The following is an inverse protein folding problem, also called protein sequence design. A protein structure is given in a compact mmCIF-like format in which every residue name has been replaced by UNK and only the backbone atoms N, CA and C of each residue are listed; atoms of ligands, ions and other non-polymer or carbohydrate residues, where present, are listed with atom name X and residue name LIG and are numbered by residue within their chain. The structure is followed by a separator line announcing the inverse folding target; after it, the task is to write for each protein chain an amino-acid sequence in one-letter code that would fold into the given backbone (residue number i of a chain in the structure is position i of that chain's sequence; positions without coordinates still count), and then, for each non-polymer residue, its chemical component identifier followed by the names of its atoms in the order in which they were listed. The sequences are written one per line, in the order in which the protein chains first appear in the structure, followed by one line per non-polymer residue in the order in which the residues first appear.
data_IF_519785405914
#
_entry.id   IF_519785405914
#
_cell.length_a   1.000
_cell.length_b   1.000
_cell.length_c   1.000
_cell.angle_alpha   90.00
_cell.angle_beta   90.00
_cell.angle_gamma   90.00
#
_symmetry.space_group_name_H-M   'P 1'
#
loop_
_entity.id
_entity.type
_entity.pdbx_description
1 polymer ?
#
# COMPACT_ATOMS: atom_id res chain seq x y z
N UNK A 1 13.54 0.76 -19.55
CA UNK A 1 14.70 0.72 -18.78
C UNK A 1 14.36 -1.00 -16.77
N UNK A 2 13.45 0.15 -16.55
CA UNK A 2 13.16 -1.22 -15.26
C UNK A 2 13.27 -2.38 -15.27
N UNK A 3 12.36 -2.81 -16.90
CA UNK A 3 12.08 -4.45 -16.93
C UNK A 3 13.25 -5.22 -17.60
N UNK A 4 14.13 -4.32 -18.57
CA UNK A 4 15.56 -4.92 -18.76
C UNK A 4 16.20 -5.27 -17.85
N UNK A 5 16.42 -4.57 -16.45
CA UNK A 5 17.09 -4.40 -15.54
C UNK A 5 17.09 -5.55 -14.91
N UNK A 6 15.60 -5.23 -14.45
CA UNK A 6 15.19 -6.56 -13.80
C UNK A 6 15.11 -8.04 -14.19
N UNK A 7 15.06 -8.18 -15.59
CA UNK A 7 15.65 -9.41 -16.48
C UNK A 7 16.69 -9.94 -16.10
N UNK A 8 17.96 -8.84 -16.21
CA UNK A 8 19.16 -9.23 -15.86
C UNK A 8 19.46 -9.66 -14.16
N UNK A 9 18.78 -8.77 -13.22
CA UNK A 9 18.80 -9.09 -12.01
C UNK A 9 18.10 -11.06 -11.83
N UNK A 10 17.38 -11.27 -12.43
CA UNK A 10 16.54 -12.48 -12.24
C UNK A 10 17.96 -14.22 -12.86
N UNK A 11 18.69 -13.11 -13.88
CA UNK A 11 19.26 -13.97 -15.04
C UNK A 11 20.87 -14.27 -13.76
N UNK A 12 20.66 -13.62 -12.80
CA UNK A 12 21.98 -13.77 -11.92
C UNK A 12 21.42 -14.38 -10.12
N UNK A 13 20.31 -15.03 -10.24
CA UNK A 13 19.33 -15.65 -9.12
C UNK A 13 19.01 -14.71 -8.15
N UNK A 14 18.24 -13.28 -8.22
CA UNK A 14 17.90 -12.16 -7.24
C UNK A 14 16.55 -12.17 -7.92
N UNK A 15 15.82 -12.47 -6.66
CA UNK A 15 14.48 -12.34 -6.70
C UNK A 15 14.06 -10.82 -6.65
N UNK A 16 12.88 -10.79 -7.37
CA UNK A 16 12.32 -8.95 -7.29
C UNK A 16 11.23 -9.44 -6.87
N UNK A 17 11.08 -8.62 -5.62
CA UNK A 17 10.08 -7.94 -5.27
C UNK A 17 8.83 -6.22 -5.69
N UNK A 18 7.91 -6.27 -5.43
CA UNK A 18 7.24 -5.28 -5.72
C UNK A 18 6.30 -5.18 -4.39
N UNK A 19 6.69 -3.89 -3.52
CA UNK A 19 5.81 -3.22 -2.39
C UNK A 19 5.14 -1.97 -2.35
N UNK A 20 3.96 -2.10 -2.29
CA UNK A 20 3.18 -1.15 -2.82
C UNK A 20 2.03 -0.99 -1.40
N UNK A 21 1.36 0.33 -1.90
CA UNK A 21 0.08 0.59 -0.49
C UNK A 21 -1.18 0.17 -1.89
N UNK A 22 -0.90 0.31 -3.03
CA UNK A 22 -2.19 -0.58 -4.32
C UNK A 22 -2.60 -1.15 -3.79
N UNK A 23 -4.07 -2.17 -4.30
CA UNK A 23 -4.16 -3.04 -4.08
C UNK A 23 -3.86 -4.12 -5.28
N UNK A 24 -3.81 -5.03 -5.75
CA UNK A 24 -3.46 -6.31 -6.54
C UNK A 24 -3.67 -6.15 -7.61
N UNK A 25 -5.32 -5.93 -7.50
CA UNK A 25 -5.78 -5.52 -8.72
C UNK A 25 -5.36 -4.12 -9.42
N UNK A 26 -5.51 -3.02 -8.75
CA UNK A 26 -4.94 -1.69 -9.23
C UNK A 26 -3.47 -1.84 -9.39
N UNK A 27 -2.39 -2.58 -9.01
CA UNK A 27 -0.90 -2.91 -9.44
C UNK A 27 -1.50 -3.25 -10.63
N UNK A 28 -1.73 -4.80 -10.93
CA UNK A 28 -1.45 -5.71 -12.30
C UNK A 28 -1.14 -4.96 -13.22
N UNK A 29 -1.41 -3.54 -13.78
CA UNK A 29 -1.14 -2.50 -14.99
C UNK A 29 0.16 -2.82 -15.17
N UNK A 30 0.69 -2.46 -13.93
CA UNK A 30 2.57 -2.20 -13.96
C UNK A 30 3.10 -3.80 -13.70
N UNK A 31 1.96 -4.61 -12.87
CA UNK A 31 2.91 -6.02 -12.48
C UNK A 31 3.17 -7.14 -13.85
N UNK A 32 2.03 -6.76 -14.48
CA UNK A 32 2.16 -7.31 -15.78
C UNK A 32 3.57 -7.70 -16.62
N UNK A 33 4.05 -6.38 -16.79
CA UNK A 33 5.28 -6.63 -17.39
C UNK A 33 6.77 -6.65 -16.44
N UNK A 34 6.71 -6.66 -15.31
CA UNK A 34 7.75 -6.49 -14.31
C UNK A 34 7.66 -8.13 -13.93
N UNK A 35 6.53 -8.78 -13.73
CA UNK A 35 6.42 -9.99 -13.17
C UNK A 35 6.96 -10.34 -11.58
N UNK A 36 6.71 -9.93 -11.05
CA UNK A 36 7.42 -10.03 -9.40
C UNK A 36 7.46 -11.08 -8.95
N UNK A 37 8.15 -11.95 -8.70
CA UNK A 37 7.99 -13.02 -7.61
C UNK A 37 8.15 -12.93 -6.43
N UNK A 38 7.58 -11.64 -5.56
CA UNK A 38 7.16 -11.26 -4.27
C UNK A 38 6.32 -10.07 -4.65
N UNK A 39 5.44 -10.26 -4.10
CA UNK A 39 4.41 -8.86 -4.07
C UNK A 39 3.41 -8.52 -3.07
N UNK A 40 3.76 -7.53 -2.33
CA UNK A 40 3.22 -7.13 -1.54
C UNK A 40 2.44 -5.75 -1.60
N UNK A 41 1.16 -6.41 -1.26
CA UNK A 41 -0.11 -5.19 -1.76
C UNK A 41 -1.01 -4.80 -0.47
N UNK A 42 -1.72 -4.07 -0.91
CA UNK A 42 -2.50 -3.27 0.47
C UNK A 42 -2.02 -2.59 1.79
N UNK A 43 -0.60 -2.09 1.26
CA UNK A 43 0.38 -1.57 2.31
C UNK A 43 0.99 -3.03 3.37
N UNK A 44 1.08 -3.75 2.36
CA UNK A 44 1.54 -4.97 4.12
C UNK A 44 0.31 -5.84 3.87
N UNK A 45 -1.01 -5.44 3.79
CA UNK A 45 -2.31 -6.43 3.98
C UNK A 45 -1.92 -8.17 3.54
N UNK A 46 -1.61 -7.80 2.06
CA UNK A 46 -1.58 -9.31 1.37
C UNK A 46 -0.35 -9.60 1.35
N UNK A 47 0.47 -10.73 0.98
CA UNK A 47 1.71 -10.84 0.62
C UNK A 47 1.62 -12.29 -0.50
N UNK A 48 2.65 -12.59 -1.72
CA UNK A 48 2.16 -13.15 -2.89
C UNK A 48 3.68 -13.46 -3.15
N UNK A 49 3.96 -15.41 -2.89
CA UNK A 49 5.38 -15.04 -3.36
C UNK A 49 4.83 -16.24 -4.35
N UNK A 50 5.39 -16.17 -5.36
CA UNK A 50 5.11 -16.70 -7.27
C UNK A 50 3.63 -16.10 -7.36
N UNK A 51 2.97 -17.48 -7.06
CA UNK A 51 1.47 -17.89 -7.61
C UNK A 51 0.55 -18.08 -5.92
N UNK A 52 1.42 -17.84 -4.83
CA UNK A 52 0.16 -18.59 -3.78
C UNK A 52 0.76 -16.99 -2.73
N UNK A 53 -0.51 -16.69 -2.37
CA UNK A 53 -0.84 -16.07 -1.09
C UNK A 53 0.12 -16.43 0.35
N UNK A 54 0.93 -16.04 0.99
CA UNK A 54 1.47 -16.61 2.53
C UNK A 54 1.23 -15.82 3.55
N UNK A 55 0.53 -14.74 3.28
CA UNK A 55 0.24 -14.15 4.27
C UNK A 55 -0.68 -13.39 3.65
N UNK A 56 -2.10 -13.09 4.93
CA UNK A 56 -3.40 -12.05 4.49
C UNK A 56 -3.83 -11.80 5.98
N UNK A 57 -4.07 -10.04 6.20
CA UNK A 57 -4.32 -9.81 7.01
C UNK A 57 -5.68 -8.74 6.60
N UNK A 58 -6.93 -9.27 7.20
CA UNK A 58 -8.19 -8.91 6.63
C UNK A 58 -9.12 -8.49 8.11
N UNK A 59 -9.91 -7.34 8.02
CA UNK A 59 -10.86 -7.08 8.65
C UNK A 59 -11.93 -7.46 8.10
N UNK A 60 -13.01 -8.50 9.43
CA UNK A 60 -13.96 -8.94 9.25
C UNK A 60 -15.26 -8.00 7.89
N UNK A 61 -16.25 -8.26 7.56
CA UNK A 61 -16.95 -7.61 6.92
C UNK A 61 -17.64 -6.70 8.46
N UNK A 62 -18.11 -7.06 9.90
CA UNK A 62 -18.22 -6.23 10.36
C UNK A 62 -17.58 -5.57 10.86
N UNK A 63 -16.34 -5.33 11.50
CA UNK A 63 -14.95 -4.41 11.34
C UNK A 63 -14.90 -3.41 10.61
N UNK A 64 -15.44 -4.10 9.05
CA UNK A 64 -14.94 -3.24 8.00
C UNK A 64 -16.11 -2.10 7.69
N UNK A 65 -17.57 -2.55 7.92
CA UNK A 65 -18.76 -1.54 8.36
C UNK A 65 -18.43 -0.65 9.49
N UNK A 66 -18.20 -0.87 10.76
CA UNK A 66 -17.57 0.02 11.76
C UNK A 66 -16.87 0.96 11.38
N UNK A 67 -15.95 0.37 10.50
CA UNK A 67 -14.72 1.33 10.02
C UNK A 67 -15.66 2.31 9.39
N UNK A 68 -16.26 1.89 8.40
CA UNK A 68 -17.35 2.66 7.06
C UNK A 68 -18.11 3.84 8.01
N UNK A 69 -18.86 3.49 9.05
CA UNK A 69 -19.24 4.24 9.49
C UNK A 69 -18.94 4.85 10.45
N UNK A 70 -17.80 5.02 11.11
CA UNK A 70 -16.84 5.64 12.26
C UNK A 70 -16.14 6.78 11.27
N UNK A 71 -16.07 6.24 9.76
CA UNK A 71 -15.30 7.44 8.88
C UNK A 71 -16.35 8.43 8.37
N UNK A 72 -17.36 8.25 8.61
CA UNK A 72 -19.08 8.57 7.76
C UNK A 72 -19.45 9.54 9.10
N UNK A 73 -19.43 9.10 10.58
CA UNK A 73 -19.42 10.12 11.36
C UNK A 73 -18.69 11.31 11.68
N UNK A 74 -17.82 10.15 11.67
CA UNK A 74 -16.69 11.97 12.11
C UNK A 74 -15.94 12.38 10.77
N UNK A 75 -16.00 12.11 9.87
CA UNK A 75 -15.37 13.30 8.66
C UNK A 75 -16.71 13.40 7.68
N UNK A 76 -17.85 13.05 7.60
CA UNK A 76 -19.02 13.78 6.97
C UNK A 76 -19.73 12.42 6.10
N UNK A 77 -21.18 12.34 5.83
CA UNK A 77 -21.57 10.73 5.44
C UNK A 77 -21.43 10.80 3.84
N UNK A 78 -20.62 11.88 3.36
CA UNK A 78 -20.31 12.52 1.66
C UNK A 78 -18.54 12.07 2.19
N UNK A 79 -17.87 11.61 3.10
CA UNK A 79 -16.24 11.65 2.67
C UNK A 79 -16.25 10.37 1.69
N UNK A 80 -15.20 10.65 0.94
CA UNK A 80 -14.49 9.90 0.01
C UNK A 80 -13.90 8.60 0.72
N UNK A 81 -14.88 7.59 0.54
CA UNK A 81 -13.89 6.24 1.32
C UNK A 81 -13.29 5.16 -0.08
N UNK A 82 -12.43 4.72 0.07
CA UNK A 82 -12.00 3.46 -0.70
C UNK A 82 -11.25 2.39 0.04
N UNK A 83 -11.94 1.28 -0.18
CA UNK A 83 -11.67 -0.24 0.52
C UNK A 83 -10.75 -1.13 -1.34
N UNK A 84 -9.56 -1.44 -0.08
CA UNK A 84 -9.34 -2.71 -0.96
C UNK A 84 -9.95 -4.20 -0.12
N UNK A 85 -10.26 -5.24 -0.74
CA UNK A 85 -10.71 -6.62 -0.82
C UNK A 85 -9.90 -7.77 -1.27
N UNK A 86 -9.78 -8.48 -1.42
CA UNK A 86 -8.78 -9.59 -2.21
C UNK A 86 -9.01 -9.99 -3.35
N UNK A 87 -10.32 -9.19 -4.07
CA UNK A 87 -10.92 -9.18 -5.26
C UNK A 87 -10.94 -7.66 -6.13
N UNK A 88 -10.94 -6.93 -5.41
CA UNK A 88 -11.55 -5.84 -5.76
C UNK A 88 -11.58 -4.33 -5.11
N UNK A 89 -11.07 -3.32 -5.63
CA UNK A 89 -10.93 -2.46 -4.86
C UNK A 89 -12.44 -1.40 -5.25
N UNK A 90 -12.41 -0.90 -4.11
CA UNK A 90 -14.09 -0.13 -3.82
C UNK A 90 -13.28 1.05 -3.65
N UNK A 91 -14.39 2.49 -4.50
CA UNK A 91 -14.66 3.43 -4.30
C UNK A 91 -15.68 4.47 -4.28
N UNK A 92 -15.87 5.12 -3.66
CA UNK A 92 -17.45 6.09 -3.82
C UNK A 92 -16.80 7.20 -4.19
N UNK A 93 -16.29 7.45 -5.19
CA UNK A 93 -16.09 8.68 -6.25
C UNK A 93 -17.07 9.63 -6.21
N UNK A 94 -16.39 10.74 -6.02
CA UNK A 94 -17.73 12.03 -6.45
C UNK A 94 -17.40 12.38 -8.17
N UNK A 95 -15.96 12.12 -8.87
CA UNK A 95 -16.08 12.64 -9.61
C UNK A 95 -16.53 11.88 -11.23
N UNK A 96 -16.68 12.20 -11.86
CA UNK A 96 -17.34 11.99 -12.91
C UNK A 96 -16.38 10.55 -13.60
N UNK A 97 -16.77 9.63 -13.98
CA UNK A 97 -16.49 7.76 -13.97
C UNK A 97 -15.24 8.05 -15.75
N UNK A 98 -15.58 9.35 -16.27
CA UNK A 98 -14.88 9.38 -17.47
C UNK A 98 -13.65 10.58 -17.23
N UNK A 99 -13.98 10.92 -16.15
CA UNK A 99 -12.42 12.15 -15.64
C UNK A 99 -11.73 11.01 -14.75
N UNK A 100 -11.78 9.88 -13.91
CA UNK A 100 -11.27 8.92 -13.12
C UNK A 100 -9.95 8.90 -14.24
N UNK A 101 -8.81 8.95 -13.20
CA UNK A 101 -7.20 9.01 -13.49
C UNK A 101 -7.39 6.85 -14.02
N UNK A 102 -7.23 6.18 -15.13
CA UNK A 102 -7.26 5.43 -15.21
C UNK A 102 -5.29 4.89 -14.61
N UNK A 103 -4.54 5.58 -14.79
CA UNK A 103 -3.02 4.82 -14.04
C UNK A 103 -3.23 4.12 -12.85
N UNK A 104 -4.62 4.89 -11.91
CA UNK A 104 -4.50 4.40 -10.74
C UNK A 104 -5.63 2.79 -10.55
N UNK A 105 -5.33 2.49 -11.78
CA UNK A 105 -6.34 1.20 -12.31
C UNK A 105 -8.02 1.27 -11.81
N UNK A 106 -8.25 0.20 -12.20
CA UNK A 106 -9.84 -0.06 -11.80
C UNK A 106 -10.65 0.38 -10.51
N UNK A 107 -11.53 0.67 -10.19
CA UNK A 107 -12.37 1.15 -9.43
C UNK A 107 -13.58 0.29 -9.36
N UNK A 108 -14.61 -0.36 -8.52
CA UNK A 108 -15.86 -0.60 -8.13
C UNK A 108 -16.10 0.69 -7.82
N UNK A 109 -17.41 1.17 -8.60
CA UNK A 109 -17.92 1.94 -7.82
C UNK A 109 -19.11 1.68 -6.19
N UNK A 110 -19.23 2.31 -5.55
CA UNK A 110 -20.42 1.65 -4.47
C UNK A 110 -19.87 2.58 -3.52
N UNK A 111 -21.72 3.04 -3.09
CA UNK A 111 -21.88 3.88 -2.11
C UNK A 111 -21.86 3.47 -0.48
N UNK A 112 -21.23 2.16 -0.44
CA UNK A 112 -20.90 1.61 0.94
C UNK A 112 -22.36 1.81 1.61
N UNK A 113 -23.61 1.50 1.04
CA UNK A 113 -24.60 1.06 1.85
C UNK A 113 -25.20 0.40 2.26
N UNK A 114 -24.76 -1.00 1.35
CA UNK A 114 -24.55 -2.58 2.09
C UNK A 114 -23.61 -3.13 1.66
N UNK A 115 -22.37 -2.58 2.19
CA UNK A 115 -21.23 -3.80 1.96
C UNK A 115 -20.94 -4.47 3.39
N UNK A 116 -20.64 -5.80 2.11
CA UNK A 116 -20.81 -6.95 2.86
C UNK A 116 -19.55 -8.13 2.90
N UNK A 117 -17.80 -7.12 2.25
CA UNK A 117 -16.91 -7.45 2.27
C UNK A 117 -15.99 -7.58 3.25
N UNK A 118 -14.94 -8.64 3.70
CA UNK A 118 -14.03 -8.46 4.24
C UNK A 118 -12.96 -7.25 3.73
N UNK A 119 -12.06 -6.47 4.21
CA UNK A 119 -11.38 -5.44 3.84
C UNK A 119 -9.83 -5.78 3.87
N UNK A 120 -9.35 -5.81 2.94
CA UNK A 120 -7.89 -5.92 3.54
C UNK A 120 -6.96 -4.56 4.22
N UNK A 121 -7.66 -2.93 3.13
CA UNK A 121 -7.22 -1.55 3.47
C UNK A 121 -8.74 -0.73 3.39
N UNK A 122 -8.73 0.16 4.40
CA UNK A 122 -9.38 1.55 3.75
C UNK A 122 -8.99 2.49 3.86
N UNK A 123 -9.08 3.39 3.22
CA UNK A 123 -8.34 4.60 2.60
C UNK A 123 -9.63 5.55 2.84
N UNK A 124 -9.85 6.88 3.51
CA UNK A 124 -10.60 8.21 3.60
C UNK A 124 -9.83 9.05 3.60
N UNK A 125 -10.43 9.88 2.61
CA UNK A 125 -10.09 11.51 1.90
C UNK A 125 -10.15 12.44 2.76
N UNK A 126 -9.22 13.03 3.89
CA UNK A 126 -9.74 13.64 5.04
C UNK A 126 -8.54 15.34 5.34
N UNK A 127 -9.72 16.13 4.92
CA UNK A 127 -8.79 17.82 4.47
C UNK A 127 -8.90 18.34 5.83
N UNK A 128 -9.72 17.67 6.91
CA UNK A 128 -9.79 18.51 8.51
C UNK A 128 -8.41 17.64 9.65
N UNK A 129 -7.49 18.18 9.90
CA UNK A 129 -6.44 17.56 10.61
C UNK A 129 -7.33 16.90 11.88
N UNK A 130 -8.19 17.54 12.64
CA UNK A 130 -9.04 17.55 14.04
C UNK A 130 -9.61 16.36 13.73
N UNK A 131 -10.30 16.04 12.61
CA UNK A 131 -11.12 14.60 12.15
C UNK A 131 -10.61 13.83 12.10
N UNK A 132 -9.27 14.04 11.00
CA UNK A 132 -8.14 13.04 11.03
C UNK A 132 -7.40 12.01 12.21
N UNK A 133 -7.56 12.94 13.17
CA UNK A 133 -6.59 12.61 14.76
C UNK A 133 -8.12 11.81 15.26
N UNK A 134 -8.99 12.43 15.18
CA UNK A 134 -10.33 11.72 15.49
C UNK A 134 -10.61 10.48 15.45
N UNK A 135 -10.10 10.77 14.04
CA UNK A 135 -10.90 8.85 13.30
C UNK A 135 -9.56 7.75 13.92
N UNK A 136 -8.27 8.41 13.69
CA UNK A 136 -7.24 8.34 13.92
C UNK A 136 -7.35 7.11 15.61
N UNK A 137 -7.85 8.28 16.39
CA UNK A 137 -7.89 7.55 17.53
C UNK A 137 -9.16 6.65 18.25
N UNK A 138 -10.31 6.70 16.91
CA UNK A 138 -11.30 6.16 17.54
C UNK A 138 -10.85 4.49 16.70
N UNK A 139 -10.47 4.55 15.40
CA UNK A 139 -9.42 3.14 15.17
C UNK A 139 -8.35 2.63 15.93
N UNK A 140 -8.29 2.26 16.99
CA UNK A 140 -7.40 2.47 17.81
C UNK A 140 -6.69 0.94 17.45
N UNK A 141 -7.36 0.37 17.12
CA UNK A 141 -6.68 -0.96 16.82
C UNK A 141 -6.44 -1.37 15.43
N UNK A 142 -5.81 -0.07 14.51
CA UNK A 142 -5.76 0.34 13.38
C UNK A 142 -4.39 0.65 13.44
N UNK A 143 -3.28 0.73 11.97
CA UNK A 143 -2.29 1.40 12.12
C UNK A 143 -2.97 2.40 10.73
N UNK A 144 -2.51 3.94 11.22
CA UNK A 144 -3.11 5.05 10.49
C UNK A 144 -1.54 5.70 9.38
N UNK A 145 -1.93 5.84 8.40
CA UNK A 145 -0.30 6.77 7.50
C UNK A 145 -1.18 7.37 6.52
N UNK A 146 -0.77 8.61 6.75
CA UNK A 146 -1.20 9.62 5.59
C UNK A 146 -0.04 9.53 4.42
N UNK A 147 -0.58 9.25 3.29
CA UNK A 147 0.07 9.57 2.15
C UNK A 147 0.70 10.98 2.21
N UNK A 148 2.10 11.27 1.37
CA UNK A 148 1.93 12.62 1.05
C UNK A 148 1.77 13.16 0.21
N UNK A 149 1.42 12.65 -0.61
CA UNK A 149 0.66 13.59 -2.23
C UNK A 149 -0.91 14.25 -1.98
N UNK A 150 -1.42 14.34 -0.86
CA UNK A 150 -3.24 14.66 -0.85
C UNK A 150 -3.69 14.46 0.60
N UNK A 151 -4.11 14.41 0.82
CA UNK A 151 -5.44 14.09 1.86
C UNK A 151 -6.15 13.19 2.34
N UNK A 152 -5.35 11.95 1.64
CA UNK A 152 -5.70 10.59 2.27
C UNK A 152 -5.01 9.90 3.20
N UNK A 153 -5.98 9.40 3.90
CA UNK A 153 -5.18 8.36 5.19
C UNK A 153 -5.66 6.93 5.16
N UNK A 154 -4.56 6.17 5.14
CA UNK A 154 -5.03 4.90 4.72
C UNK A 154 -4.71 3.90 6.56
N UNK A 155 -5.85 3.15 6.61
CA UNK A 155 -6.19 2.52 7.44
C UNK A 155 -6.04 0.78 7.94
N UNK A 156 -4.92 0.14 7.94
CA UNK A 156 -4.48 -1.34 8.66
C UNK A 156 -4.88 -1.92 9.41
N UNK A 157 -4.87 -3.32 9.73
CA UNK A 157 -4.71 -3.98 10.72
C UNK A 157 -3.71 -3.44 11.71
N UNK A 158 -3.01 -3.28 12.62
CA UNK A 158 -2.36 -2.98 13.73
C UNK A 158 -1.30 -4.29 13.57
N UNK A 159 -0.21 -3.29 13.09
CA UNK A 159 1.24 -3.94 13.14
C UNK A 159 1.03 -4.60 11.19
N UNK A 160 0.17 -4.41 10.61
CA UNK A 160 0.38 -4.43 8.88
C UNK A 160 0.79 -3.36 7.98
N UNK A 161 2.06 -2.91 7.96
CA UNK A 161 2.96 -2.41 7.18
C UNK A 161 3.75 -3.36 5.99
N UNK A 162 4.79 -2.68 5.48
CA UNK A 162 5.37 -3.13 4.43
C UNK A 162 6.41 -3.95 4.87
N UNK A 163 7.03 -3.56 5.97
CA UNK A 163 8.14 -4.03 6.80
C UNK A 163 7.81 -5.34 7.57
N UNK A 164 6.80 -5.14 8.08
CA UNK A 164 6.30 -6.57 8.64
C UNK A 164 6.12 -7.67 7.60
N UNK A 165 5.03 -7.23 6.56
CA UNK A 165 5.19 -8.03 5.22
C UNK A 165 6.40 -8.54 4.93
N UNK A 166 7.51 -7.67 4.85
CA UNK A 166 8.56 -8.59 4.12
C UNK A 166 9.74 -9.25 5.75
N UNK A 167 9.32 -9.24 6.74
CA UNK A 167 9.57 -9.99 7.52
C UNK A 167 9.03 -11.36 7.41
N UNK A 168 7.37 -11.40 6.77
CA UNK A 168 6.66 -12.81 6.58
C UNK A 168 7.46 -13.56 5.59
N UNK A 169 8.40 -12.61 4.69
CA UNK A 169 8.40 -12.95 3.08
C UNK A 169 10.04 -13.89 3.73
N UNK A 170 10.70 -12.98 4.26
CA UNK A 170 12.04 -13.48 5.12
C UNK A 170 12.06 -15.24 5.67
N UNK A 171 10.67 -15.29 6.78
CA UNK A 171 10.52 -15.96 7.17
C UNK A 171 10.00 -17.27 6.48
N UNK A 172 9.64 -17.22 5.48
CA UNK A 172 9.06 -17.78 4.35
C UNK A 172 9.94 -18.59 3.07
N UNK A 173 11.07 -17.73 3.08
CA UNK A 173 11.59 -17.95 1.77
C UNK A 173 13.07 -18.21 2.34
N UNK A 174 13.50 -17.78 3.82
CA UNK A 174 14.72 -18.59 4.37
C UNK A 174 16.10 -17.88 3.86
N UNK A 175 15.80 -16.23 3.55
CA UNK A 175 16.67 -15.38 3.55
C UNK A 175 16.88 -14.42 4.64
N UNK A 176 18.26 -14.02 4.87
CA UNK A 176 18.14 -12.36 5.68
C UNK A 176 17.70 -11.00 5.23
N UNK A 177 17.04 -10.27 5.76
CA UNK A 177 16.61 -8.66 5.71
C UNK A 177 18.11 -7.98 5.23
N UNK A 178 19.32 -8.14 5.57
CA UNK A 178 20.71 -8.02 5.35
C UNK A 178 20.94 -7.96 3.68
N UNK A 179 19.97 -9.19 3.20
CA UNK A 179 20.51 -9.55 1.79
C UNK A 179 19.40 -8.64 0.84
N UNK A 180 18.54 -7.90 1.22
CA UNK A 180 17.37 -7.19 0.54
C UNK A 180 18.34 -5.75 0.41
N UNK A 181 17.68 -5.23 -0.95
CA UNK A 181 17.72 -3.91 -1.05
C UNK A 181 16.51 -3.40 -1.52
N UNK A 182 16.08 -2.13 -0.72
CA UNK A 182 14.59 -1.50 -0.62
C UNK A 182 14.70 -0.12 -1.65
N UNK A 183 13.79 0.13 -2.00
CA UNK A 183 13.55 1.34 -2.52
C UNK A 183 12.46 2.14 -2.39
N UNK A 184 11.98 3.35 -2.15
CA UNK A 184 11.08 4.23 -1.44
C UNK A 184 11.25 5.67 -1.96
N UNK A 185 10.08 6.39 -1.66
CA UNK A 185 9.76 7.28 -1.95
C UNK A 185 8.92 8.27 -0.81
N UNK A 186 8.20 7.51 -0.06
CA UNK A 186 6.68 8.10 0.59
C UNK A 186 7.09 7.31 2.49
N UNK A 187 5.97 7.85 3.68
CA UNK A 187 6.18 7.40 4.61
C UNK A 187 6.11 5.95 4.62
N UNK A 188 5.03 5.34 3.84
CA UNK A 188 4.74 4.53 3.91
C UNK A 188 6.25 3.22 3.78
N UNK A 189 7.22 3.76 3.23
CA UNK A 189 8.32 3.30 3.01
C UNK A 189 9.06 3.02 3.84
N UNK A 190 9.55 3.85 5.16
CA UNK A 190 10.46 4.50 6.12
C UNK A 190 10.83 3.24 6.71
N UNK A 191 9.75 2.35 7.59
CA UNK A 191 9.95 0.96 8.07
C UNK A 191 10.94 0.18 7.15
N UNK A 192 10.68 -0.16 5.59
CA UNK A 192 11.00 -1.28 5.31
C UNK A 192 12.37 -1.03 4.68
N UNK A 193 12.61 0.47 4.56
CA UNK A 193 14.27 1.25 4.26
C UNK A 193 15.08 0.77 5.32
N UNK A 194 14.49 0.86 6.66
CA UNK A 194 15.04 0.92 8.00
C UNK A 194 15.79 -0.40 8.44
N UNK A 195 14.99 -1.65 7.50
CA UNK A 195 14.70 -3.16 8.00
C UNK A 195 15.81 -3.47 7.25
N UNK A 196 15.56 -3.21 5.48
CA UNK A 196 16.27 -4.18 4.86
C UNK A 196 17.72 -3.58 4.95
N UNK A 197 18.69 -4.46 4.33
CA UNK A 197 20.23 -4.29 4.52
C UNK A 197 21.07 -3.03 3.76
N UNK A 198 20.25 -2.67 2.60
CA UNK A 198 20.20 -1.25 2.21
C UNK A 198 18.66 -0.87 1.56
N UNK A 199 18.73 0.10 2.08
CA UNK A 199 17.45 1.43 2.15
C UNK A 199 17.75 2.53 1.02
N UNK A 200 17.34 2.51 -0.33
CA UNK A 200 17.68 3.25 -1.27
C UNK A 200 16.25 4.79 -1.45
N UNK A 201 16.41 5.54 -1.32
CA UNK A 201 15.69 6.59 -1.32
C UNK A 201 15.93 7.51 -2.74
N UNK A 202 14.17 7.53 -3.43
CA UNK A 202 14.40 8.15 -5.03
C UNK A 202 14.18 9.41 -4.70
N UNK A 203 14.77 10.23 -5.61
CA UNK A 203 15.35 11.31 -5.74
C UNK A 203 14.22 12.63 -5.42
N UNK A 204 13.15 11.97 -6.13
CA UNK A 204 11.30 12.57 -5.56
C UNK A 204 11.02 12.29 -4.12
N UNK A 205 11.92 11.29 -3.41
CA UNK A 205 11.43 10.99 -2.15
C UNK A 205 10.84 12.36 -1.46
N UNK A 206 10.10 12.04 -0.23
CA UNK A 206 10.26 13.27 0.75
C UNK A 206 11.05 13.12 1.49
N UNK A 207 11.79 14.58 1.94
CA UNK A 207 12.98 14.51 3.32
C UNK A 207 13.14 13.87 4.30
N UNK A 208 12.14 13.54 4.75
CA UNK A 208 12.29 12.43 5.45
C UNK A 208 12.63 10.91 5.60
N UNK A 209 11.79 10.44 4.35
CA UNK A 209 12.79 9.33 3.82
C UNK A 209 14.33 9.45 2.96
N UNK A 210 14.33 10.27 2.85
CA UNK A 210 15.78 10.55 2.46
C UNK A 210 16.69 10.60 3.61
N UNK A 211 16.45 11.20 4.83
CA UNK A 211 16.95 11.26 5.90
C UNK A 211 17.66 9.46 6.67
N UNK A 212 16.53 8.75 6.05
CA UNK A 212 16.50 7.50 6.85
C UNK A 212 17.11 6.61 5.81
N UNK A 213 17.28 6.17 4.83
CA UNK A 213 17.46 5.95 3.72
C UNK A 213 19.48 5.64 3.38
N UNK A 214 20.02 4.61 3.51
CA UNK A 214 21.46 4.86 3.26
C UNK A 214 22.13 5.32 2.05
N UNK A 215 21.46 5.44 1.09
CA UNK A 215 21.64 5.81 -0.53
C UNK A 215 20.17 6.84 -0.52
N UNK A 216 20.84 7.76 -1.71
CA UNK A 216 19.89 9.05 -2.55
C UNK A 216 20.29 8.61 -3.86
N UNK A 217 19.27 8.17 -4.57
CA UNK A 217 19.57 7.93 -6.12
C UNK A 217 18.47 9.05 -6.91
N UNK A 218 18.74 8.56 -8.36
CA UNK A 218 18.05 9.95 -9.28
C UNK A 218 16.78 10.02 -9.23
N UNK A 219 15.66 10.76 -9.16
CA UNK A 219 14.41 10.16 -9.42
C UNK A 219 13.89 9.47 -10.22
N UNK A 220 12.46 9.09 -9.87
CA UNK A 220 11.74 8.46 -10.59
C UNK A 220 11.41 8.68 -12.31
N UNK A 221 11.77 9.66 -12.71
CA UNK A 221 11.61 10.25 -13.96
C UNK A 221 12.70 10.76 -14.71
N UNK A 222 13.52 10.01 -14.27
CA UNK A 222 15.06 10.44 -14.60
C UNK A 222 16.06 8.95 -15.31
N UNK A 223 16.35 9.30 -16.30
CA UNK A 223 16.76 8.04 -17.00
C UNK A 223 18.32 7.81 -16.45
#
# INVERSE_FOLDING_TARGET
QNIISSKKCRGNDILIGVSTSRSEQNSLVFLNELMPDILISSGGALVKYKTEYIYRAEFSEEETNVMIDMARNICGNDCEITIDTIDAHYWNYKIDPKKLDKSWGDSIYTDFSDFNECSLKMCVEIFNQDKADKLTRSLSDCDCIRFSDGFWYKFTKKNVTKENAIMKITEVCGFSTDSIIAFGDDYADIGMLELCGTGVAMGNAIDEVKERADIVIGSNDEE
#
